data_IF_510333755912
#
_entry.id   IF_510333755912
#
_cell.length_a   1.000
_cell.length_b   1.000
_cell.length_c   1.000
_cell.angle_alpha   90.00
_cell.angle_beta   90.00
_cell.angle_gamma   90.00
#
_symmetry.space_group_name_H-M   'P 1'
#
loop_
_entity.id
_entity.type
_entity.pdbx_description
1 polymer ?
#
# COMPACT_ATOMS: atom_id res chain seq x y z
N UNK A 1 -33.93 11.46 -6.06
CA UNK A 1 -32.70 10.96 -7.45
C UNK A 1 -31.44 11.17 -6.09
N UNK A 2 -31.46 10.06 -5.46
CA UNK A 2 -30.01 9.94 -5.04
C UNK A 2 -29.42 9.24 -6.52
N UNK A 3 -28.46 10.02 -7.05
CA UNK A 3 -27.74 9.01 -8.35
C UNK A 3 -26.48 8.34 -7.72
N UNK A 4 -26.12 8.35 -6.94
CA UNK A 4 -25.10 7.53 -5.99
C UNK A 4 -25.31 6.69 -5.54
N UNK A 5 -25.16 5.01 -5.68
CA UNK A 5 -25.09 3.98 -4.29
C UNK A 5 -24.15 4.48 -3.63
N UNK A 6 -24.85 4.66 -1.67
CA UNK A 6 -23.94 5.20 -0.78
C UNK A 6 -22.44 3.79 -0.27
N UNK A 7 -22.95 2.77 -0.95
CA UNK A 7 -21.85 1.61 -0.72
C UNK A 7 -20.64 1.83 -1.83
N UNK A 8 -21.05 2.59 -2.80
CA UNK A 8 -20.14 3.09 -3.87
C UNK A 8 -18.90 3.60 -3.08
N UNK A 9 -19.99 4.78 -2.63
CA UNK A 9 -19.26 6.13 -2.15
C UNK A 9 -17.85 5.78 -1.22
N UNK A 10 -18.49 4.64 0.02
CA UNK A 10 -17.90 4.21 0.98
C UNK A 10 -16.95 3.51 0.73
N UNK A 11 -16.64 2.72 -0.13
CA UNK A 11 -16.12 1.59 -0.76
C UNK A 11 -14.17 2.53 -1.30
N UNK A 12 -14.95 3.67 -2.27
CA UNK A 12 -14.35 4.32 -2.97
C UNK A 12 -13.31 5.03 -1.70
N UNK A 13 -14.08 5.38 -0.91
CA UNK A 13 -13.26 6.33 0.34
C UNK A 13 -12.42 5.38 0.97
N UNK A 14 -13.04 4.28 0.86
CA UNK A 14 -11.87 3.03 1.90
C UNK A 14 -10.52 2.62 0.78
N UNK A 15 -11.17 2.51 -0.05
CA UNK A 15 -9.78 2.33 -1.33
C UNK A 15 -9.11 3.65 -1.38
N UNK A 16 -9.24 4.98 -1.34
CA UNK A 16 -8.41 6.28 -1.15
C UNK A 16 -7.63 6.42 0.10
N UNK A 17 -8.25 5.73 1.71
CA UNK A 17 -7.73 6.02 2.63
C UNK A 17 -6.43 4.76 2.53
N UNK A 18 -6.56 3.54 1.91
CA UNK A 18 -5.90 2.16 1.66
C UNK A 18 -4.39 3.30 0.83
N UNK A 19 -4.56 3.89 -0.24
CA UNK A 19 -3.88 4.17 -1.19
C UNK A 19 -3.13 5.68 -0.05
N UNK A 20 -3.70 6.27 0.60
CA UNK A 20 -3.14 7.19 1.41
C UNK A 20 -2.34 6.90 2.27
N UNK A 21 -2.80 5.93 3.05
CA UNK A 21 -1.67 4.89 4.16
C UNK A 21 -0.52 4.73 3.46
N UNK A 22 -0.47 3.96 2.00
CA UNK A 22 1.05 3.45 1.41
C UNK A 22 1.73 4.66 1.26
N UNK A 23 0.72 5.80 1.16
CA UNK A 23 1.93 7.18 1.08
C UNK A 23 2.15 7.86 1.75
N UNK A 24 1.85 8.03 2.97
CA UNK A 24 2.08 8.06 4.05
C UNK A 24 3.34 6.74 4.44
N UNK A 25 3.55 5.50 3.92
CA UNK A 25 4.50 4.43 4.70
C UNK A 25 5.09 5.03 4.22
N UNK A 26 5.47 5.31 2.60
CA UNK A 26 6.57 5.27 1.96
C UNK A 26 7.64 6.94 2.30
N UNK A 27 6.85 7.68 2.73
CA UNK A 27 7.30 8.87 2.99
C UNK A 27 8.10 8.64 4.54
N UNK A 28 7.10 7.76 5.77
CA UNK A 28 8.54 7.17 6.77
C UNK A 28 9.64 6.49 6.22
N UNK A 29 9.22 5.44 5.37
CA UNK A 29 10.65 4.95 5.13
C UNK A 29 11.78 5.77 4.44
N UNK A 30 11.09 6.67 3.66
CA UNK A 30 11.99 7.74 3.04
C UNK A 30 12.78 8.31 4.44
N UNK A 31 11.78 8.84 5.55
CA UNK A 31 12.81 9.29 6.74
C UNK A 31 13.41 8.43 7.13
N UNK A 32 13.50 6.98 7.21
CA UNK A 32 14.51 5.62 7.95
C UNK A 32 15.54 5.65 7.20
N UNK A 33 15.27 5.91 5.80
CA UNK A 33 16.71 6.10 4.45
C UNK A 33 17.49 7.18 5.06
N UNK A 34 16.82 8.22 5.02
CA UNK A 34 17.58 9.35 5.14
C UNK A 34 18.29 9.50 6.62
N UNK A 35 18.06 9.24 7.69
CA UNK A 35 18.48 8.87 9.01
C UNK A 35 19.48 8.11 9.04
N UNK A 36 19.10 7.03 8.62
CA UNK A 36 20.42 6.11 7.75
C UNK A 36 21.42 6.63 6.85
N UNK A 37 21.42 7.46 6.45
CA UNK A 37 22.35 7.65 5.67
C UNK A 37 22.86 9.10 6.02
N UNK A 38 22.91 9.66 7.53
CA UNK A 38 23.35 10.81 8.01
C UNK A 38 24.49 9.89 8.95
N UNK A 39 24.10 8.66 9.37
CA UNK A 39 25.16 7.89 10.36
C UNK A 39 26.23 7.09 9.33
N UNK A 40 27.79 7.18 10.28
CA UNK A 40 28.73 5.88 9.60
C UNK A 40 28.43 4.38 9.02
N UNK A 41 28.12 4.53 7.43
CA UNK A 41 27.28 3.45 6.84
C UNK A 41 28.45 1.76 7.24
N UNK A 42 27.57 1.12 7.95
CA UNK A 42 28.52 -0.15 7.94
C UNK A 42 27.49 -1.18 7.26
N UNK A 43 28.09 -2.54 7.18
CA UNK A 43 27.33 -2.85 5.99
C UNK A 43 26.19 -3.31 5.88
N UNK A 44 26.04 -3.75 7.62
CA UNK A 44 24.14 -4.05 7.94
C UNK A 44 23.86 -2.90 7.59
N UNK A 45 23.14 -1.92 7.95
CA UNK A 45 22.97 -0.40 7.61
C UNK A 45 22.60 -0.27 6.05
N UNK A 46 23.33 -0.63 5.33
CA UNK A 46 23.69 -0.54 3.69
C UNK A 46 22.33 -1.86 3.45
N UNK A 47 22.50 -2.74 3.71
CA UNK A 47 21.28 -3.64 3.72
C UNK A 47 20.46 -3.54 4.25
N UNK A 48 19.94 -2.78 5.08
CA UNK A 48 18.67 -1.89 6.01
C UNK A 48 17.96 -1.24 4.89
N UNK A 49 18.99 -0.69 4.87
CA UNK A 49 18.24 0.65 3.59
C UNK A 49 18.31 0.25 2.23
N UNK A 50 18.40 -0.61 1.50
CA UNK A 50 18.22 -1.42 0.22
C UNK A 50 17.05 -2.40 1.12
N UNK A 51 16.51 -2.95 1.68
CA UNK A 51 15.44 -3.47 2.22
C UNK A 51 14.36 -2.29 1.94
N UNK A 52 14.62 -1.35 2.93
CA UNK A 52 13.05 -0.71 2.92
C UNK A 52 13.33 0.43 1.31
N UNK A 53 14.47 0.69 0.64
CA UNK A 53 14.32 1.31 -0.63
C UNK A 53 13.26 0.38 -1.60
N UNK A 54 13.42 -1.34 -1.19
CA UNK A 54 12.77 -2.00 -2.36
C UNK A 54 11.50 -1.83 -1.29
N UNK A 55 10.87 -1.31 -0.63
CA UNK A 55 9.40 -1.62 0.00
C UNK A 55 9.13 -0.30 -0.17
N UNK A 56 9.87 0.95 -0.32
CA UNK A 56 9.05 2.02 -0.78
C UNK A 56 8.59 1.84 -2.35
N UNK A 57 9.31 1.10 -3.59
CA UNK A 57 9.27 0.96 -4.46
C UNK A 57 7.58 0.06 -4.57
N UNK A 58 7.49 -0.78 -3.75
CA UNK A 58 6.34 -2.11 -3.26
C UNK A 58 5.31 -1.11 -3.42
N UNK A 59 5.51 -0.08 -2.40
CA UNK A 59 4.17 1.02 -1.93
C UNK A 59 3.67 1.56 -2.57
N UNK A 60 4.93 2.28 -3.87
CA UNK A 60 4.36 2.88 -4.82
C UNK A 60 3.96 1.97 -5.82
N UNK A 61 4.25 0.59 -6.31
CA UNK A 61 3.60 -0.03 -7.53
C UNK A 61 2.39 -0.49 -7.13
N UNK A 62 2.20 -0.52 -5.58
CA UNK A 62 0.59 -1.18 -5.17
C UNK A 62 -0.77 0.24 -5.26
N UNK A 63 0.30 1.39 -5.38
CA UNK A 63 -0.46 2.47 -5.48
C UNK A 63 -0.85 2.64 -6.84
N UNK A 64 -0.29 2.64 -7.92
CA UNK A 64 -0.66 3.24 -9.23
C UNK A 64 -0.96 1.51 -9.65
N UNK A 65 -1.32 0.22 -9.47
CA UNK A 65 -1.99 -0.61 -9.60
C UNK A 65 -3.16 -0.64 -8.94
N UNK A 66 -3.82 -0.01 -8.09
CA UNK A 66 -4.65 0.49 -7.17
C UNK A 66 -5.65 1.51 -8.26
N UNK A 67 -4.86 2.30 -8.70
CA UNK A 67 -5.24 3.05 -9.57
C UNK A 67 -5.53 2.47 -11.27
N UNK A 68 -4.87 1.87 -11.30
CA UNK A 68 -4.87 1.34 -12.94
C UNK A 68 -6.19 0.04 -12.68
N UNK A 69 -6.81 -0.50 -11.92
CA UNK A 69 -8.09 -1.10 -11.12
C UNK A 69 -8.84 -0.25 -11.25
N UNK A 70 -8.68 0.71 -10.38
CA UNK A 70 -9.97 1.39 -10.52
C UNK A 70 -10.35 2.64 -12.00
N UNK A 71 -9.26 2.60 -12.55
CA UNK A 71 -9.30 3.19 -14.31
C UNK A 71 -10.30 2.01 -14.86
N UNK A 72 -9.48 1.00 -14.74
CA UNK A 72 -10.43 0.07 -15.85
C UNK A 72 -11.64 -0.54 -15.15
N UNK A 73 -12.04 -0.62 -14.38
CA UNK A 73 -13.97 -0.42 -13.40
C UNK A 73 -14.65 0.67 -13.72
N UNK A 74 -14.15 2.10 -13.77
CA UNK A 74 -14.83 3.40 -14.79
C UNK A 74 -15.08 3.56 -15.85
N UNK A 75 -13.59 2.69 -16.78
CA UNK A 75 -13.46 3.11 -17.88
C UNK A 75 -13.35 2.34 -18.80
N UNK A 76 -14.00 0.66 -18.57
CA UNK A 76 -14.17 -0.35 -19.46
C UNK A 76 -14.46 -0.33 -20.73
N UNK A 77 -13.92 -0.72 -21.97
CA UNK A 77 -14.79 -0.54 -23.26
C UNK A 77 -16.15 -1.21 -23.46
N UNK A 78 -16.41 -2.34 -22.78
CA UNK A 78 -17.68 -2.69 -22.78
C UNK A 78 -18.18 -1.85 -22.19
N UNK A 79 -18.24 -1.36 -21.02
CA UNK A 79 -19.20 -0.20 -20.25
C UNK A 79 -19.00 1.48 -21.36
N UNK A 80 -18.05 1.42 -21.46
CA UNK A 80 -18.11 3.18 -22.87
C UNK A 80 -18.69 2.45 -23.56
N UNK A 81 -18.87 1.49 -23.96
CA UNK A 81 -19.86 0.94 -25.43
C UNK A 81 -21.64 1.14 -24.85
N UNK A 82 -21.42 0.57 -23.95
CA UNK A 82 -22.65 0.29 -23.39
C UNK A 82 -23.29 1.87 -22.46
N UNK A 83 -22.40 2.61 -22.46
CA UNK A 83 -22.97 4.45 -22.10
C UNK A 83 -23.68 4.82 -23.26
N UNK A 84 -23.13 4.54 -24.50
CA UNK A 84 -23.79 5.61 -25.34
C UNK A 84 -25.10 4.46 -26.06
N UNK A 85 -26.02 5.24 -25.49
CA UNK A 85 -27.57 4.86 -26.40
C UNK A 85 -28.00 3.23 -25.28
N UNK A 86 -29.04 3.71 -24.37
CA UNK A 86 -30.59 2.85 -24.29
C UNK A 86 -31.51 4.09 -23.64
N UNK A 87 -32.30 4.63 -24.01
CA UNK A 87 -32.99 5.49 -23.39
C UNK A 87 -34.66 4.85 -22.23
N UNK A 88 -34.57 3.79 -22.45
CA UNK A 88 -35.78 3.12 -22.10
C UNK A 88 -35.92 2.13 -20.60
N UNK A 89 -34.42 1.41 -20.19
CA UNK A 89 -34.45 0.72 -19.19
C UNK A 89 -34.15 1.35 -17.99
N UNK A 90 -34.89 2.24 -17.27
CA UNK A 90 -34.61 2.81 -16.12
C UNK A 90 -33.66 1.78 -15.10
N UNK A 91 -32.69 0.84 -14.96
CA UNK A 91 -32.36 0.47 -14.10
C UNK A 91 -31.92 -0.65 -14.89
N UNK A 92 -30.37 -0.95 -14.81
CA UNK A 92 -29.65 -2.02 -14.86
C UNK A 92 -27.83 -1.65 -14.39
N UNK A 93 -27.07 -0.37 -14.22
CA UNK A 93 -26.22 0.13 -13.44
C UNK A 93 -25.66 0.26 -13.31
N UNK A 94 -26.17 0.21 -12.09
CA UNK A 94 -25.22 0.58 -10.57
C UNK A 94 -24.97 -0.10 -9.55
N UNK A 95 -25.89 -1.74 -9.91
CA UNK A 95 -25.20 -3.22 -9.37
C UNK A 95 -23.97 -3.62 -10.02
N UNK A 96 -23.62 -3.22 -10.73
CA UNK A 96 -21.83 -4.13 -11.55
C UNK A 96 -20.91 -3.56 -11.20
N UNK A 97 -21.46 -2.20 -11.02
CA UNK A 97 -19.99 -1.13 -10.84
C UNK A 97 -19.64 -1.42 -9.52
N UNK A 98 -20.99 -1.28 -8.69
CA UNK A 98 -20.66 -1.20 -7.05
C UNK A 98 -19.75 -2.27 -6.60
N UNK A 99 -20.33 -3.86 -7.16
CA UNK A 99 -19.82 -4.99 -7.10
C UNK A 99 -18.54 -5.19 -8.00
N UNK A 100 -18.13 -4.55 -8.07
CA UNK A 100 -16.78 -4.24 -8.89
C UNK A 100 -15.91 -3.86 -8.23
N UNK A 101 -16.38 -2.59 -7.47
CA UNK A 101 -15.62 -1.29 -6.63
C UNK A 101 -15.49 -2.08 -5.41
N UNK A 102 -17.01 -3.16 -4.66
CA UNK A 102 -16.63 -3.16 -3.33
C UNK A 102 -15.73 -4.60 -3.85
N UNK A 103 -15.81 -5.59 -4.40
CA UNK A 103 -14.76 -6.45 -4.76
C UNK A 103 -13.42 -5.85 -4.67
N UNK A 104 -13.05 -4.90 -5.43
CA UNK A 104 -11.68 -4.60 -5.38
C UNK A 104 -11.06 -4.15 -3.61
N UNK A 105 -12.17 -3.06 -2.95
CA UNK A 105 -11.95 -3.16 -1.95
C UNK A 105 -11.63 -3.73 -0.66
N UNK A 106 -12.58 -5.12 -1.05
CA UNK A 106 -12.19 -6.62 -0.46
C UNK A 106 -10.72 -7.38 -0.64
N UNK A 107 -10.21 -7.32 -1.40
CA UNK A 107 -9.00 -7.50 -2.72
C UNK A 107 -7.81 -6.73 -1.61
N UNK A 108 -7.98 -5.30 -0.95
CA UNK A 108 -7.20 -4.41 -0.34
C UNK A 108 -7.25 -4.59 1.34
N UNK A 109 -7.82 -5.68 1.94
CA UNK A 109 -7.95 -5.72 3.17
C UNK A 109 -6.44 -6.41 3.88
N UNK A 110 -5.88 -7.15 3.05
CA UNK A 110 -4.68 -7.92 3.67
C UNK A 110 -3.59 -6.67 3.43
N UNK A 111 -3.85 -5.60 1.90
CA UNK A 111 -2.84 -4.44 2.30
C UNK A 111 -3.09 -3.39 3.51
N UNK A 112 -4.68 -3.35 3.84
CA UNK A 112 -4.49 -2.26 5.60
C UNK A 112 -4.16 -2.72 6.40
N UNK A 113 -4.03 -4.35 7.07
CA UNK A 113 -3.50 -5.09 7.71
C UNK A 113 -2.01 -5.13 7.68
N UNK A 114 -1.47 -5.33 6.55
CA UNK A 114 -0.07 -5.26 6.47
C UNK A 114 0.93 -3.85 6.68
N UNK A 115 -0.05 -2.93 6.52
CA UNK A 115 0.28 -1.27 6.38
C UNK A 115 0.12 -0.89 7.56
N UNK A 116 -0.68 -1.69 8.66
CA UNK A 116 -0.68 -0.90 10.17
C UNK A 116 0.80 -1.77 11.02
N UNK A 117 1.33 -3.49 10.24
CA UNK A 117 2.44 -4.05 11.05
C UNK A 117 3.31 -2.91 10.44
N UNK A 118 3.68 -2.63 9.44
CA UNK A 118 5.03 -1.91 8.64
C UNK A 118 4.83 -0.39 9.78
N UNK A 119 3.74 0.15 9.63
CA UNK A 119 3.68 1.57 10.68
C UNK A 119 4.13 0.93 11.91
N UNK A 120 3.90 0.11 12.47
CA UNK A 120 4.34 0.10 13.69
C UNK A 120 5.81 -0.38 13.70
N UNK A 121 6.54 -0.62 12.65
CA UNK A 121 7.75 -1.52 12.66
C UNK A 121 8.34 0.12 13.12
N UNK A 122 7.75 0.63 12.02
CA UNK A 122 8.96 2.33 11.44
C UNK A 122 8.05 3.13 12.97
N UNK A 123 7.68 2.95 13.47
CA UNK A 123 7.46 3.70 14.55
C UNK A 123 8.56 3.76 15.48
N UNK A 124 8.85 2.02 15.91
CA UNK A 124 10.01 1.48 16.88
C UNK A 124 11.09 2.30 16.23
N UNK A 125 11.32 2.07 14.93
CA UNK A 125 12.96 2.50 14.58
C UNK A 125 13.19 3.83 14.17
N UNK A 126 12.27 4.56 13.61
CA UNK A 126 12.44 5.96 13.88
C UNK A 126 12.58 6.45 14.98
N UNK A 127 12.15 5.79 16.02
CA UNK A 127 12.07 6.45 17.47
C UNK A 127 13.98 6.05 18.18
N UNK A 128 14.26 4.31 17.65
CA UNK A 128 15.06 4.18 17.96
C UNK A 128 16.58 4.95 16.97
N UNK A 129 16.15 5.21 15.73
CA UNK A 129 17.41 6.12 14.81
C UNK A 129 16.87 7.76 15.68
N UNK A 130 16.21 7.64 16.26
CA UNK A 130 15.88 9.59 16.83
C UNK A 130 17.01 9.73 18.34
N UNK A 131 16.89 8.42 18.87
CA UNK A 131 17.97 8.31 20.29
C UNK A 131 19.36 8.01 19.97
N UNK A 132 20.03 8.82 20.53
CA UNK A 132 21.55 8.80 20.17
C UNK A 132 22.54 7.32 19.62
N UNK A 133 23.76 7.90 19.18
CA UNK A 133 24.38 7.00 18.25
C UNK A 133 25.09 6.12 18.70
N UNK A 134 24.98 5.67 20.15
CA UNK A 134 25.30 4.60 20.82
C UNK A 134 24.41 3.58 21.05
N UNK A 135 22.88 4.48 20.88
CA UNK A 135 21.82 3.27 21.59
C UNK A 135 21.28 2.61 20.31
N UNK A 136 21.51 3.53 18.61
CA UNK A 136 21.63 2.98 17.27
C UNK A 136 22.28 1.76 17.03
N UNK A 137 24.17 2.09 17.65
CA UNK A 137 24.58 0.78 17.40
C UNK A 137 24.18 -0.55 17.97
N UNK A 138 23.95 -0.48 19.41
CA UNK A 138 23.24 -1.50 19.42
C UNK A 138 22.30 -2.16 19.72
N UNK A 139 21.29 -1.22 19.47
CA UNK A 139 20.05 -2.23 18.22
C UNK A 139 20.49 -2.78 17.20
N UNK A 140 21.02 -2.11 15.97
CA UNK A 140 21.16 -3.09 15.27
C UNK A 140 22.56 -3.89 15.16
N UNK A 141 23.18 -4.28 16.07
CA UNK A 141 24.01 -5.33 17.05
C UNK A 141 23.15 -6.41 17.43
N UNK A 142 21.93 -6.58 17.65
CA UNK A 142 21.44 -7.22 17.98
C UNK A 142 20.23 -8.09 17.23
N UNK A 143 20.60 -8.06 15.45
CA UNK A 143 20.55 -8.52 14.34
C UNK A 143 18.86 -8.00 13.83
N UNK A 144 18.84 -6.62 14.20
CA UNK A 144 17.55 -5.78 13.78
C UNK A 144 17.28 -6.36 11.97
N UNK A 145 18.56 -6.37 10.96
CA UNK A 145 17.94 -6.55 9.77
C UNK A 145 17.80 -8.25 9.86
N UNK A 146 18.19 -9.39 10.20
CA UNK A 146 17.64 -10.73 10.73
C UNK A 146 15.87 -10.36 11.20
N UNK A 147 15.98 -10.23 11.82
CA UNK A 147 14.44 -9.44 12.33
C UNK A 147 13.08 -9.03 10.96
N UNK A 148 13.94 -8.06 10.46
CA UNK A 148 13.22 -7.34 9.50
C UNK A 148 13.12 -8.10 8.37
N UNK A 149 13.85 -9.23 8.27
CA UNK A 149 13.71 -10.25 6.77
C UNK A 149 13.29 -11.72 6.91
N UNK A 150 13.63 -12.07 8.31
CA UNK A 150 13.13 -13.55 8.52
C UNK A 150 11.88 -13.53 9.73
N UNK A 151 12.01 -12.92 10.60
CA UNK A 151 10.99 -12.90 11.37
C UNK A 151 9.37 -12.32 10.87
N UNK A 152 9.89 -10.86 10.67
CA UNK A 152 8.50 -9.99 10.26
C UNK A 152 8.15 -10.07 8.63
N UNK A 153 9.04 -10.14 7.93
CA UNK A 153 9.47 -10.38 6.25
C UNK A 153 7.95 -9.63 5.51
N UNK A 154 7.66 -8.44 6.24
CA UNK A 154 6.34 -7.98 5.90
C UNK A 154 6.67 -7.25 4.05
N UNK A 155 8.31 -6.99 3.81
CA UNK A 155 8.22 -6.66 2.30
C UNK A 155 8.05 -8.04 1.77
N UNK A 156 8.13 -9.09 1.85
CA UNK A 156 7.59 -10.56 1.09
C UNK A 156 6.68 -10.68 1.03
N UNK A 157 5.75 -10.02 2.19
CA UNK A 157 3.99 -10.37 2.08
C UNK A 157 3.91 -9.10 0.92
N UNK A 158 4.12 -7.87 1.23
CA UNK A 158 3.68 -6.53 0.01
C UNK A 158 4.03 -6.92 -0.79
N UNK A 159 4.95 -7.58 -1.88
CA UNK A 159 5.11 -8.45 -2.99
C UNK A 159 3.93 -9.05 -3.48
N UNK A 160 3.75 -10.12 -2.49
CA UNK A 160 3.00 -11.19 -2.76
C UNK A 160 1.31 -10.11 -2.75
N UNK A 161 1.16 -10.05 -2.18
CA UNK A 161 -0.11 -8.68 -2.37
C UNK A 161 0.03 -8.75 -4.06
N UNK A 162 0.82 -7.73 -4.35
CA UNK A 162 1.47 -6.98 -5.43
C UNK A 162 1.37 -7.98 -6.54
N UNK A 163 1.55 -9.18 -6.29
CA UNK A 163 1.77 -10.41 -7.71
C UNK A 163 0.35 -11.07 -8.14
N UNK A 164 -0.33 -10.87 -6.39
CA UNK A 164 -1.68 -11.56 -6.46
C UNK A 164 -2.87 -10.51 -7.31
N UNK A 165 -2.42 -9.52 -7.39
CA UNK A 165 -3.71 -7.71 -7.66
C UNK A 165 -3.22 -7.91 -8.80
N UNK A 166 -1.87 -8.07 -9.37
CA UNK A 166 -1.59 -8.04 -10.99
C UNK A 166 -1.72 -9.03 -12.28
N UNK A 167 -2.44 -10.39 -11.31
CA UNK A 167 -3.03 -11.71 -12.19
C UNK A 167 -4.61 -11.87 -11.91
N UNK A 168 -5.28 -10.53 -11.32
CA UNK A 168 -6.58 -10.73 -11.08
C UNK A 168 -6.67 -9.40 -12.25
#
# INVERSE_FOLDING_TARGET
MNLHSQDEEFAVKEILACMDASLALAARVHEVIGRLSEKRVTLEEKMIRGHYHEMATCLYNLNALIHEKMRAIYISPERVRKMVFKPEDGGFRDNELTEAIVGLKDSLKDLVDIQKQISRQLDDLIKSLSYDLNFTEQYFEHGFYSRITNDEDYLSVLKSILQRMAKV
#
